data_IF_436586527386
#
_entry.id   IF_436586527386
#
_cell.length_a   1.000
_cell.length_b   1.000
_cell.length_c   1.000
_cell.angle_alpha   90.00
_cell.angle_beta   90.00
_cell.angle_gamma   90.00
#
_symmetry.space_group_name_H-M   'P 1'
#
loop_
_entity.id
_entity.type
_entity.pdbx_description
1 polymer ?
#
# COMPACT_ATOMS: atom_id res chain seq x y z
N UNK A 1 -30.86 -26.70 -57.76
CA UNK A 1 -32.43 -26.53 -56.39
C UNK A 1 -31.56 -27.47 -55.04
N UNK A 2 -31.84 -27.01 -54.19
CA UNK A 2 -31.45 -26.65 -52.41
C UNK A 2 -32.06 -28.12 -52.01
N UNK A 3 -31.25 -29.00 -51.52
CA UNK A 3 -31.96 -29.72 -50.17
C UNK A 3 -30.41 -30.53 -49.56
N UNK A 4 -30.10 -30.01 -48.23
CA UNK A 4 -30.52 -30.87 -47.12
C UNK A 4 -30.54 -32.01 -46.93
N UNK A 5 -29.77 -32.60 -45.60
CA UNK A 5 -29.26 -32.35 -44.72
C UNK A 5 -28.63 -33.12 -44.00
N UNK A 6 -27.52 -33.13 -43.16
CA UNK A 6 -27.90 -34.23 -41.92
C UNK A 6 -25.93 -34.75 -41.80
N UNK A 7 -25.25 -33.49 -41.08
CA UNK A 7 -24.16 -34.80 -40.70
C UNK A 7 -23.86 -33.87 -38.88
N UNK A 8 -24.46 -34.62 -38.05
CA UNK A 8 -24.34 -34.39 -36.83
C UNK A 8 -23.13 -34.58 -35.93
N UNK A 9 -22.98 -33.64 -35.32
CA UNK A 9 -21.71 -33.21 -34.61
C UNK A 9 -20.49 -33.81 -34.75
N UNK A 10 -19.96 -32.63 -34.66
CA UNK A 10 -18.27 -32.06 -35.21
C UNK A 10 -17.77 -31.14 -35.01
N UNK A 11 -18.33 -30.15 -33.78
CA UNK A 11 -17.36 -28.97 -33.56
C UNK A 11 -16.28 -29.08 -33.00
N UNK A 12 -15.24 -29.93 -33.39
CA UNK A 12 -14.12 -28.82 -32.85
C UNK A 12 -13.61 -27.66 -33.02
N UNK A 13 -14.44 -26.65 -32.00
CA UNK A 13 -13.94 -25.79 -31.64
C UNK A 13 -12.71 -25.87 -31.26
N UNK A 14 -11.82 -25.98 -32.12
CA UNK A 14 -10.10 -25.40 -31.96
C UNK A 14 -9.91 -24.36 -31.13
N UNK A 15 -10.15 -24.19 -29.72
CA UNK A 15 -9.84 -23.18 -28.42
C UNK A 15 -8.45 -22.45 -29.47
N UNK A 16 -8.89 -20.81 -30.03
CA UNK A 16 -8.12 -20.05 -30.43
C UNK A 16 -7.33 -19.65 -28.72
N UNK A 17 -5.83 -19.37 -28.93
CA UNK A 17 -4.94 -19.13 -27.62
C UNK A 17 -5.77 -18.16 -27.50
N UNK A 18 -6.25 -18.44 -25.88
CA UNK A 18 -7.18 -17.35 -25.22
C UNK A 18 -6.24 -16.33 -24.69
N UNK A 19 -6.71 -15.18 -25.23
CA UNK A 19 -6.39 -14.19 -25.12
C UNK A 19 -5.62 -13.90 -23.78
N UNK A 20 -4.48 -13.32 -23.43
CA UNK A 20 -4.37 -13.18 -21.88
C UNK A 20 -5.07 -12.68 -21.45
N UNK A 21 -5.74 -11.37 -21.85
CA UNK A 21 -6.44 -10.36 -20.84
C UNK A 21 -8.10 -11.21 -20.90
N UNK A 22 -8.39 -12.47 -21.66
CA UNK A 22 -9.70 -12.95 -21.44
C UNK A 22 -9.20 -13.69 -20.35
N UNK A 23 -8.36 -14.65 -19.91
CA UNK A 23 -7.68 -15.05 -19.26
C UNK A 23 -7.58 -14.55 -17.96
N UNK A 24 -6.98 -13.23 -17.52
CA UNK A 24 -7.30 -12.40 -16.76
C UNK A 24 -9.03 -11.93 -16.14
N UNK A 25 -9.79 -11.47 -17.53
CA UNK A 25 -10.97 -11.24 -17.07
C UNK A 25 -11.70 -12.67 -16.46
N UNK A 26 -11.85 -13.69 -17.04
CA UNK A 26 -12.11 -14.71 -16.29
C UNK A 26 -11.68 -14.98 -14.76
N UNK A 27 -10.80 -14.67 -14.78
CA UNK A 27 -9.86 -14.98 -13.32
C UNK A 27 -10.02 -14.00 -12.44
N UNK A 28 -10.43 -12.51 -12.79
CA UNK A 28 -10.97 -11.83 -11.96
C UNK A 28 -13.13 -11.94 -11.41
N UNK A 29 -13.36 -12.31 -12.47
CA UNK A 29 -14.91 -12.70 -12.44
C UNK A 29 -15.07 -14.02 -11.31
N UNK A 30 -14.08 -15.10 -11.44
CA UNK A 30 -14.32 -15.95 -10.60
C UNK A 30 -13.43 -15.39 -9.10
N UNK A 31 -13.02 -14.51 -9.08
CA UNK A 31 -12.06 -14.19 -7.62
C UNK A 31 -11.34 -15.29 -7.56
N UNK A 32 -10.66 -15.65 -8.80
CA UNK A 32 -9.47 -16.40 -8.66
C UNK A 32 -8.11 -15.48 -8.58
N UNK A 33 -7.24 -16.07 -7.64
CA UNK A 33 -5.66 -15.15 -7.75
C UNK A 33 -5.27 -15.54 -9.21
N UNK A 34 -4.96 -14.22 -9.29
CA UNK A 34 -4.23 -13.60 -10.58
C UNK A 34 -1.99 -14.24 -10.87
N UNK A 35 -2.14 -14.75 -9.47
CA UNK A 35 -0.52 -15.84 -9.64
C UNK A 35 -0.90 -17.17 -10.06
N UNK A 36 -1.61 -18.23 -8.74
CA UNK A 36 -1.73 -19.31 -8.56
C UNK A 36 -2.95 -20.05 -9.56
N UNK A 37 -3.98 -18.90 -10.00
CA UNK A 37 -5.39 -19.76 -10.65
C UNK A 37 -5.83 -20.45 -10.26
N UNK A 38 -5.89 -20.93 -8.84
CA UNK A 38 -6.41 -21.85 -7.92
C UNK A 38 -7.11 -21.53 -6.71
N UNK A 39 -6.78 -20.52 -6.13
CA UNK A 39 -7.13 -20.07 -4.66
C UNK A 39 -8.09 -18.96 -5.27
N UNK A 40 -8.78 -18.47 -4.67
CA UNK A 40 -9.65 -17.14 -4.42
C UNK A 40 -8.84 -15.92 -3.71
N UNK A 41 -9.21 -14.83 -4.48
CA UNK A 41 -8.11 -13.56 -3.75
C UNK A 41 -10.13 -12.66 -2.88
N UNK A 42 -9.73 -12.43 -1.53
CA UNK A 42 -10.13 -11.59 -0.62
C UNK A 42 -10.29 -9.94 -1.28
N UNK A 43 -9.56 -9.15 -1.52
CA UNK A 43 -9.07 -7.80 -1.94
C UNK A 43 -9.04 -8.26 -3.66
N UNK A 44 -10.11 -7.05 -4.04
CA UNK A 44 -10.19 -6.49 -5.26
C UNK A 44 -8.87 -6.03 -5.55
N UNK A 45 -8.20 -5.34 -4.98
CA UNK A 45 -7.06 -4.50 -5.11
C UNK A 45 -5.85 -5.35 -5.28
N UNK A 46 -5.88 -5.97 -5.11
CA UNK A 46 -4.24 -7.01 -4.96
C UNK A 46 -4.71 -7.77 -5.85
N UNK A 47 -5.87 -8.81 -5.74
CA UNK A 47 -6.29 -10.05 -6.69
C UNK A 47 -5.09 -11.10 -6.55
N UNK A 48 -4.65 -11.20 -5.46
CA UNK A 48 -3.78 -12.19 -5.05
C UNK A 48 -4.57 -13.17 -3.65
N UNK A 49 -4.10 -14.69 -3.68
CA UNK A 49 -4.64 -15.39 -2.61
C UNK A 49 -3.75 -15.38 -1.50
N UNK A 50 -3.80 -15.01 -0.40
CA UNK A 50 -3.40 -14.51 0.64
C UNK A 50 -1.33 -15.29 1.09
N UNK A 51 -1.11 -16.56 0.46
CA UNK A 51 -0.21 -17.33 0.18
C UNK A 51 0.59 -16.46 -1.14
N UNK A 52 0.08 -16.56 -1.95
CA UNK A 52 0.38 -15.50 -3.17
C UNK A 52 1.09 -14.32 -2.84
N UNK A 53 -0.35 -13.04 -2.45
CA UNK A 53 0.20 -11.89 -1.57
C UNK A 53 1.02 -12.04 -0.79
N UNK A 54 2.14 -13.06 0.01
CA UNK A 54 3.25 -12.77 0.78
C UNK A 54 4.39 -13.46 0.18
N UNK A 55 4.33 -14.20 -0.71
CA UNK A 55 5.38 -14.57 -1.50
C UNK A 55 5.83 -14.06 -3.01
N UNK A 56 5.13 -12.89 -3.86
CA UNK A 56 5.30 -12.32 -4.25
C UNK A 56 6.01 -11.13 -3.94
N UNK A 57 6.96 -11.10 -4.70
CA UNK A 57 7.85 -9.50 -4.36
C UNK A 57 7.24 -8.22 -4.71
N UNK A 58 7.29 -7.32 -3.97
CA UNK A 58 6.53 -5.66 -4.16
C UNK A 58 7.35 -4.90 -5.18
N UNK A 59 6.91 -4.20 -6.16
CA UNK A 59 8.04 -4.12 -7.15
C UNK A 59 7.42 -2.51 -7.66
N UNK A 60 7.92 -1.74 -8.05
CA UNK A 60 7.30 -0.29 -8.53
C UNK A 60 7.39 -0.24 -9.59
N UNK A 61 6.06 0.38 -10.05
CA UNK A 61 5.91 0.32 -11.69
C UNK A 61 6.89 1.16 -12.69
N UNK A 62 7.25 1.52 -13.41
CA UNK A 62 8.53 2.34 -13.79
C UNK A 62 7.72 3.13 -14.19
N UNK A 63 6.71 3.15 -14.69
CA UNK A 63 4.98 4.45 -15.30
C UNK A 63 4.43 5.08 -14.70
N UNK A 64 3.84 4.78 -13.98
CA UNK A 64 2.67 5.32 -13.05
C UNK A 64 3.63 5.22 -11.48
N UNK A 65 4.64 4.48 -11.11
CA UNK A 65 5.13 4.80 -9.47
C UNK A 65 4.79 3.94 -8.32
N UNK A 66 3.60 3.19 -8.88
CA UNK A 66 2.75 3.14 -7.82
C UNK A 66 3.26 1.25 -7.81
N UNK A 67 3.35 1.32 -6.04
CA UNK A 67 4.13 -0.23 -5.93
C UNK A 67 2.59 -1.31 -5.89
N UNK A 68 2.94 -2.72 -6.77
CA UNK A 68 2.19 -3.31 -7.20
C UNK A 68 3.00 -5.17 -6.83
N UNK A 69 2.10 -6.10 -6.79
CA UNK A 69 2.48 -7.11 -6.53
C UNK A 69 3.32 -7.95 -7.85
N UNK A 70 4.34 -8.40 -7.76
CA UNK A 70 5.22 -9.17 -9.06
C UNK A 70 4.49 -10.30 -9.31
N UNK A 71 3.21 -10.56 -9.51
CA UNK A 71 2.47 -11.92 -10.29
C UNK A 71 2.91 -12.32 -11.53
N UNK A 72 2.74 -13.55 -12.42
CA UNK A 72 3.25 -14.24 -13.26
C UNK A 72 2.65 -13.12 -14.49
N UNK A 73 1.72 -12.66 -14.54
CA UNK A 73 1.02 -12.16 -15.81
C UNK A 73 2.04 -10.52 -15.61
N UNK A 74 1.99 -9.95 -14.64
CA UNK A 74 3.01 -8.48 -14.82
C UNK A 74 4.89 -9.37 -14.90
N UNK A 75 5.12 -10.66 -14.58
CA UNK A 75 6.37 -11.28 -15.18
C UNK A 75 6.27 -11.09 -16.60
N UNK A 76 5.08 -11.96 -17.15
CA UNK A 76 4.94 -12.00 -18.86
C UNK A 76 5.11 -10.91 -19.07
N UNK A 77 4.67 -9.79 -18.88
CA UNK A 77 5.14 -7.94 -19.22
C UNK A 77 5.93 -7.74 -19.38
N UNK A 78 6.88 -7.84 -18.15
CA UNK A 78 7.85 -7.43 -18.32
C UNK A 78 9.22 -7.83 -18.59
N UNK A 79 9.40 -9.56 -19.30
CA UNK A 79 9.89 -9.84 -20.02
C UNK A 79 9.45 -9.61 -21.72
N UNK A 80 8.04 -9.10 -22.18
CA UNK A 80 7.60 -8.34 -23.03
C UNK A 80 7.89 -7.47 -23.54
N UNK A 81 7.64 -6.47 -22.75
CA UNK A 81 7.95 -4.94 -22.87
C UNK A 81 9.50 -4.84 -22.02
N UNK A 82 10.43 -5.56 -21.82
CA UNK A 82 11.73 -5.24 -21.22
C UNK A 82 11.76 -4.50 -20.03
N UNK A 83 10.42 -3.94 -19.25
CA UNK A 83 10.13 -3.05 -18.22
C UNK A 83 9.58 -3.69 -17.46
N UNK A 84 9.74 -3.62 -16.16
CA UNK A 84 8.59 -3.61 -14.34
C UNK A 84 7.68 -2.89 -14.87
N UNK A 85 6.56 -3.42 -14.83
CA UNK A 85 4.85 -2.57 -15.28
C UNK A 85 4.40 -3.35 -14.40
N UNK A 86 3.14 -2.35 -13.93
CA UNK A 86 2.30 -3.12 -13.31
C UNK A 86 0.89 -3.35 -14.43
N UNK A 87 -0.12 -4.07 -14.22
CA UNK A 87 -1.23 -4.73 -14.66
C UNK A 87 -1.50 -3.82 -15.82
N UNK A 88 -2.11 -2.56 -14.97
CA UNK A 88 -2.37 -1.48 -15.59
C UNK A 88 -1.91 -0.88 -16.79
N UNK A 89 -0.59 -0.69 -16.40
CA UNK A 89 0.13 0.06 -17.58
C UNK A 89 0.84 -0.96 -18.56
N UNK A 90 0.79 -2.28 -18.67
CA UNK A 90 0.82 -3.49 -19.42
C UNK A 90 -0.20 -3.08 -20.11
N UNK A 91 -1.38 -2.67 -19.26
CA UNK A 91 -2.89 -3.00 -20.25
C UNK A 91 -3.00 -1.98 -21.40
N UNK A 92 -2.56 -0.43 -20.76
CA UNK A 92 -2.31 0.67 -21.38
C UNK A 92 -1.58 0.51 -22.54
N UNK A 93 -0.38 -0.35 -22.51
CA UNK A 93 0.65 -0.28 -23.66
C UNK A 93 0.14 -1.65 -24.56
N UNK A 94 -0.49 -2.37 -24.31
CA UNK A 94 -1.56 -3.25 -25.09
C UNK A 94 -2.35 -2.16 -26.09
N UNK A 95 -2.71 -1.48 -25.28
CA UNK A 95 -4.61 -1.10 -25.82
C UNK A 95 -3.83 0.03 -26.95
N UNK A 96 -2.95 0.93 -26.17
CA UNK A 96 -2.16 2.23 -26.94
C UNK A 96 -1.40 1.93 -28.56
N UNK A 97 -0.80 1.10 -28.08
CA UNK A 97 0.56 0.57 -29.03
C UNK A 97 1.64 1.76 -28.57
N UNK A 98 1.74 2.74 -27.89
CA UNK A 98 2.76 3.67 -27.80
C UNK A 98 3.32 4.24 -26.75
N UNK A 99 4.06 4.36 -26.36
CA UNK A 99 4.77 4.96 -25.07
C UNK A 99 4.13 5.96 -23.83
N UNK A 100 4.13 5.95 -22.79
CA UNK A 100 3.11 7.34 -22.45
C UNK A 100 3.68 8.35 -22.20
N UNK A 101 3.16 9.07 -22.02
CA UNK A 101 3.44 10.96 -21.89
C UNK A 101 3.53 11.34 -20.42
N UNK A 102 4.81 12.35 -20.34
CA UNK A 102 4.13 12.64 -18.90
C UNK A 102 3.14 13.59 -18.30
N UNK A 103 2.57 13.24 -17.19
CA UNK A 103 1.64 13.72 -16.91
C UNK A 103 1.60 14.88 -16.47
N UNK A 104 0.80 16.07 -16.58
CA UNK A 104 0.48 17.08 -16.39
C UNK A 104 1.06 17.66 -15.45
N UNK A 105 0.17 16.72 -14.21
CA UNK A 105 0.12 16.98 -12.67
C UNK A 105 1.08 15.95 -11.81
N UNK A 106 1.03 14.64 -11.82
CA UNK A 106 1.68 14.07 -11.27
C UNK A 106 3.19 13.53 -12.21
N UNK A 107 3.98 14.44 -12.92
CA UNK A 107 5.16 14.18 -13.85
C UNK A 107 5.25 12.30 -14.05
N UNK A 108 4.09 11.18 -13.58
CA UNK A 108 4.91 10.36 -13.93
C UNK A 108 4.40 9.91 -15.73
N UNK A 109 5.00 8.69 -16.03
CA UNK A 109 5.24 8.38 -17.15
C UNK A 109 3.99 7.68 -17.88
N UNK A 110 2.86 8.16 -17.68
CA UNK A 110 1.39 7.14 -17.83
C UNK A 110 0.68 8.05 -17.96
N UNK A 111 0.99 9.20 -19.08
CA UNK A 111 -0.77 9.57 -19.77
C UNK A 111 -0.66 9.24 -21.05
N UNK A 112 -1.53 7.96 -21.02
CA UNK A 112 -1.42 7.34 -21.82
C UNK A 112 -2.50 8.08 -23.55
N UNK A 113 -3.83 8.43 -22.98
CA UNK A 113 -4.21 9.11 -23.82
C UNK A 113 -4.07 10.22 -24.73
N UNK A 114 -4.75 11.08 -25.37
CA UNK A 114 -4.43 12.15 -26.37
C UNK A 114 -4.29 13.55 -25.03
N UNK A 115 -5.26 13.01 -24.09
CA UNK A 115 -5.23 14.30 -23.13
C UNK A 115 -3.62 13.65 -21.69
N UNK A 116 -3.36 15.25 -21.50
CA UNK A 116 -2.48 15.40 -20.50
C UNK A 116 -1.81 14.70 -19.00
N UNK A 117 -3.34 14.21 -18.97
CA UNK A 117 -3.28 13.81 -17.83
C UNK A 117 -3.00 12.00 -17.61
N UNK A 118 -2.80 11.64 -16.75
CA UNK A 118 -2.41 10.11 -16.39
C UNK A 118 -3.95 9.84 -16.26
N UNK A 119 -4.99 8.44 -16.29
CA UNK A 119 -5.97 8.28 -15.60
C UNK A 119 -6.19 8.08 -14.67
N UNK A 120 -5.59 8.16 -13.20
CA UNK A 120 -5.68 8.32 -12.03
C UNK A 120 -5.58 9.80 -11.79
N UNK A 121 -5.06 10.97 -12.57
CA UNK A 121 -5.31 12.32 -12.20
C UNK A 121 -6.31 12.62 -12.76
N UNK A 122 -6.62 11.95 -14.42
CA UNK A 122 -7.92 13.03 -15.41
C UNK A 122 -9.35 12.13 -13.61
N UNK A 123 -9.40 10.92 -13.55
CA UNK A 123 -10.21 10.09 -12.36
C UNK A 123 -10.20 11.61 -11.44
N UNK A 124 -9.16 11.99 -10.41
CA UNK A 124 -9.60 13.00 -9.56
C UNK A 124 -9.72 14.51 -10.13
N UNK A 125 -9.62 14.87 -11.45
CA UNK A 125 -9.80 16.12 -11.67
C UNK A 125 -11.07 16.15 -11.51
N UNK A 126 -11.92 14.72 -12.00
CA UNK A 126 -13.10 14.94 -12.58
C UNK A 126 -14.22 14.78 -11.32
N UNK A 127 -13.34 14.11 -10.46
CA UNK A 127 -14.59 14.31 -8.96
C UNK A 127 -14.14 15.24 -7.95
N UNK A 128 -13.26 15.85 -8.25
CA UNK A 128 -12.44 17.09 -6.70
C UNK A 128 -11.80 18.05 -7.18
N UNK A 129 -12.24 18.37 -8.97
CA UNK A 129 -11.80 19.78 -9.21
C UNK A 129 -10.19 19.81 -9.47
N UNK A 130 -10.03 21.24 -9.62
CA UNK A 130 -8.26 21.32 -9.78
C UNK A 130 -6.90 21.13 -8.82
N UNK A 131 -6.29 20.40 -8.68
CA UNK A 131 -4.99 20.25 -7.65
C UNK A 131 -4.79 21.55 -6.93
N UNK A 132 -4.40 21.31 -6.27
CA UNK A 132 -3.16 21.94 -5.55
C UNK A 132 -1.98 21.66 -5.38
N UNK A 133 -0.65 22.24 -4.93
CA UNK A 133 0.57 21.92 -4.36
C UNK A 133 0.45 20.88 -3.82
N UNK A 134 0.75 19.89 -3.97
CA UNK A 134 1.47 18.44 -2.56
C UNK A 134 2.79 19.09 -1.99
N UNK A 135 2.16 19.16 -0.35
CA UNK A 135 3.37 19.71 0.52
C UNK A 135 4.69 18.71 0.64
N UNK A 136 4.55 17.58 -0.01
CA UNK A 136 5.73 16.31 0.06
C UNK A 136 6.63 16.23 -1.29
N UNK A 137 6.12 16.94 -2.29
CA UNK A 137 7.13 16.65 -3.29
C UNK A 137 7.06 18.07 -4.27
N UNK A 138 6.21 18.92 -3.78
CA UNK A 138 5.83 20.44 -4.45
C UNK A 138 5.28 20.67 -5.77
N UNK A 139 4.62 19.49 -6.44
CA UNK A 139 3.84 18.83 -7.42
C UNK A 139 2.31 19.25 -7.65
N UNK A 140 1.93 19.56 -8.50
CA UNK A 140 0.68 20.26 -8.74
C UNK A 140 -0.46 19.04 -8.65
N UNK A 141 -0.62 18.60 -7.93
CA UNK A 141 -0.95 16.87 -7.73
C UNK A 141 -2.12 16.78 -6.57
N UNK A 142 -2.20 17.74 -5.19
CA UNK A 142 -2.78 17.34 -4.54
C UNK A 142 -4.51 17.42 -5.16
N UNK A 143 -5.20 16.87 -4.68
CA UNK A 143 -6.66 16.83 -4.95
C UNK A 143 -7.46 17.14 -3.44
N UNK A 144 -8.65 17.97 -3.35
CA UNK A 144 -8.72 17.98 -2.24
C UNK A 144 -10.01 17.31 -2.13
N UNK A 145 -10.01 16.02 -0.86
CA UNK A 145 -11.06 14.58 -0.70
C UNK A 145 -11.60 15.29 0.21
N UNK A 146 -11.26 16.46 1.25
CA UNK A 146 -11.80 16.41 2.40
C UNK A 146 -11.25 16.29 3.44
N UNK A 147 -12.04 17.00 4.67
CA UNK A 147 -11.12 16.49 6.02
C UNK A 147 -10.84 15.24 6.25
N UNK A 148 -11.66 14.32 6.26
CA UNK A 148 -11.58 13.01 6.64
C UNK A 148 -10.34 12.03 6.05
N UNK A 149 -9.88 12.71 4.90
CA UNK A 149 -8.94 12.36 3.82
C UNK A 149 -7.80 12.76 4.43
N UNK A 150 -7.74 14.00 4.87
CA UNK A 150 -6.42 14.51 5.55
C UNK A 150 -6.45 14.26 6.88
N UNK A 151 -7.21 14.02 7.52
CA UNK A 151 -6.84 13.26 8.99
C UNK A 151 -6.04 12.05 9.17
N UNK A 152 -5.91 10.81 8.00
CA UNK A 152 -5.05 9.86 7.82
C UNK A 152 -3.93 10.29 7.57
N UNK A 153 -3.62 11.48 7.34
CA UNK A 153 -2.14 11.72 7.15
C UNK A 153 -1.93 13.30 7.87
N UNK A 154 -2.21 13.03 8.98
CA UNK A 154 -2.06 14.43 9.67
C UNK A 154 -2.16 15.83 9.61
N UNK A 155 -3.40 15.84 8.48
CA UNK A 155 -3.59 17.32 8.46
C UNK A 155 -3.09 17.64 6.57
N UNK A 156 -1.92 16.97 6.04
CA UNK A 156 -1.08 17.43 5.18
C UNK A 156 -1.46 17.12 4.04
N UNK A 157 -1.35 18.01 3.22
CA UNK A 157 -2.13 17.86 1.80
C UNK A 157 -0.56 17.01 0.70
N UNK A 158 -1.12 16.16 0.70
CA UNK A 158 -0.39 14.68 0.14
C UNK A 158 -1.18 14.36 -1.37
N UNK A 159 -0.07 13.95 -2.28
CA UNK A 159 -0.68 13.70 -3.64
C UNK A 159 -1.00 12.20 -3.34
N UNK A 160 -1.48 11.45 -4.37
CA UNK A 160 -1.48 10.08 -4.22
C UNK A 160 -0.05 9.00 -3.93
N UNK A 161 0.46 9.33 -4.38
CA UNK A 161 1.83 8.92 -4.30
C UNK A 161 2.93 8.82 -2.61
N UNK A 162 2.79 10.07 -2.72
CA UNK A 162 2.85 10.66 -1.16
C UNK A 162 2.12 10.04 -0.26
N UNK A 163 0.55 10.09 0.13
CA UNK A 163 -0.33 9.58 0.61
C UNK A 163 0.32 8.00 0.90
N UNK A 164 0.51 7.59 -0.07
CA UNK A 164 0.57 5.51 0.06
C UNK A 164 2.05 5.66 0.72
N UNK A 165 3.36 6.60 0.29
CA UNK A 165 4.41 6.69 0.86
C UNK A 165 4.15 7.08 2.51
N UNK A 166 3.39 8.09 3.06
CA UNK A 166 3.24 7.95 4.20
C UNK A 166 2.60 7.06 5.00
N UNK A 167 1.11 6.63 4.63
CA UNK A 167 1.05 5.28 5.21
C UNK A 167 1.84 4.02 5.61
N UNK A 168 2.37 3.88 4.19
CA UNK A 168 3.46 2.97 4.55
C UNK A 168 4.15 3.02 5.48
N UNK A 169 4.99 4.40 5.05
CA UNK A 169 6.07 4.37 6.16
C UNK A 169 5.23 4.67 7.80
N UNK A 170 4.41 4.95 7.96
CA UNK A 170 3.76 5.32 9.34
C UNK A 170 3.16 3.99 9.83
N UNK A 171 2.47 2.85 9.18
CA UNK A 171 2.18 1.50 9.64
C UNK A 171 4.19 0.78 9.69
N UNK A 172 5.26 0.95 8.96
CA UNK A 172 6.32 0.63 9.39
C UNK A 172 7.19 0.76 10.91
N UNK A 173 6.46 2.10 10.57
CA UNK A 173 7.61 3.18 12.25
C UNK A 173 6.53 2.21 13.14
N UNK A 174 4.73 2.49 13.87
CA UNK A 174 3.91 1.90 14.10
C UNK A 174 4.62 0.02 14.73
N UNK A 175 4.65 -0.72 13.85
CA UNK A 175 5.40 -1.89 13.92
C UNK A 175 6.41 -1.97 14.53
N UNK A 176 7.63 -1.34 14.36
CA UNK A 176 8.87 -1.16 14.95
C UNK A 176 8.56 -0.83 16.44
N UNK A 177 7.44 0.43 16.68
CA UNK A 177 7.75 0.81 17.64
C UNK A 177 7.20 -0.13 18.96
N UNK A 178 6.15 -0.86 18.04
CA UNK A 178 5.66 -2.41 19.26
C UNK A 178 6.40 -3.55 19.28
N UNK A 179 7.42 -3.60 18.37
CA UNK A 179 7.97 -4.49 18.31
C UNK A 179 8.94 -4.30 19.47
N UNK A 180 9.67 -3.32 19.38
CA UNK A 180 10.80 -2.44 20.32
C UNK A 180 10.67 -2.79 21.87
N UNK A 181 9.05 -2.26 22.27
CA UNK A 181 8.63 -2.79 23.03
C UNK A 181 8.57 -3.86 23.95
N UNK A 182 8.01 -5.09 23.21
CA UNK A 182 8.41 -6.50 23.83
C UNK A 182 10.00 -6.98 24.20
N UNK A 183 11.10 -6.24 23.08
CA UNK A 183 12.38 -6.10 23.25
C UNK A 183 12.86 -5.97 25.08
N UNK A 184 11.99 -4.75 25.46
CA UNK A 184 12.29 -4.01 26.61
C UNK A 184 11.88 -5.07 27.84
N UNK A 185 10.85 -6.01 27.72
CA UNK A 185 10.72 -6.45 29.28
C UNK A 185 11.02 -7.43 29.54
N UNK A 186 12.19 -8.30 28.73
CA UNK A 186 13.38 -9.54 28.97
C UNK A 186 14.50 -9.24 29.35
N UNK A 187 14.63 -8.53 30.41
CA UNK A 187 15.92 -7.99 30.91
C UNK A 187 15.81 -8.88 32.41
N UNK A 188 16.14 -10.12 32.62
CA UNK A 188 16.97 -10.94 33.55
C UNK A 188 18.33 -10.05 34.23
N UNK A 189 18.68 -9.40 34.35
CA UNK A 189 19.74 -9.21 35.80
C UNK A 189 20.77 -10.80 36.00
N UNK A 190 21.48 -11.31 35.26
CA UNK A 190 22.97 -11.95 36.62
C UNK A 190 23.68 -12.54 35.41
N UNK A 191 24.84 -12.29 35.65
CA UNK A 191 26.12 -13.08 35.72
C UNK A 191 26.99 -13.54 34.30
N UNK A 192 28.23 -13.45 34.54
CA UNK A 192 29.20 -13.56 33.91
C UNK A 192 29.86 -14.69 34.18
N UNK A 193 29.79 -15.64 33.06
CA UNK A 193 31.13 -16.72 32.46
C UNK A 193 30.89 -17.41 31.36
N UNK A 194 32.13 -17.39 31.23
CA UNK A 194 33.27 -18.55 30.65
C UNK A 194 32.53 -18.94 29.02
N UNK A 195 33.66 -18.45 27.94
CA UNK A 195 34.29 -19.26 27.28
C UNK A 195 32.98 -20.73 26.37
N UNK A 196 32.85 -20.21 25.00
CA UNK A 196 33.84 -21.50 23.80
C UNK A 196 32.31 -22.44 23.21
N UNK A 197 32.69 -21.95 21.83
CA UNK A 197 32.24 -23.55 21.23
C UNK A 197 31.51 -23.48 20.08
N UNK A 198 31.61 -24.03 18.34
CA UNK A 198 31.00 -23.64 17.40
C UNK A 198 29.92 -24.65 17.32
N UNK A 199 29.48 -24.11 15.80
CA UNK A 199 28.48 -25.10 15.16
C UNK A 199 26.95 -24.77 15.13
N UNK A 200 26.72 -24.22 14.06
CA UNK A 200 25.33 -24.61 13.16
C UNK A 200 23.82 -24.21 13.54
N UNK A 201 23.67 -22.73 12.86
CA UNK A 201 21.98 -22.59 12.81
C UNK A 201 20.80 -23.78 12.26
N UNK A 202 19.97 -24.17 13.30
CA UNK A 202 19.19 -24.48 12.82
C UNK A 202 17.78 -24.40 13.81
N UNK A 203 16.84 -23.13 13.50
CA UNK A 203 15.94 -22.98 14.53
C UNK A 203 14.78 -23.10 13.82
N UNK A 204 14.13 -24.59 14.19
CA UNK A 204 12.62 -24.88 13.90
C UNK A 204 12.31 -24.33 15.20
N UNK A 205 11.34 -23.68 15.18
CA UNK A 205 10.18 -23.18 16.08
C UNK A 205 9.17 -22.84 16.20
N UNK A 206 8.16 -23.88 16.18
CA UNK A 206 6.59 -23.74 16.42
C UNK A 206 6.27 -23.04 17.59
N UNK A 207 5.45 -21.96 17.59
CA UNK A 207 5.09 -20.71 18.16
C UNK A 207 4.33 -21.43 19.06
N UNK A 208 4.43 -21.39 20.74
CA UNK A 208 3.43 -21.05 21.42
C UNK A 208 2.84 -20.17 21.93
N UNK A 209 1.40 -20.60 21.44
CA UNK A 209 0.43 -19.19 22.11
C UNK A 209 0.68 -18.92 23.62
N UNK A 210 1.27 -17.98 23.53
CA UNK A 210 0.78 -17.12 25.46
C UNK A 210 -0.22 -16.18 25.27
N UNK A 211 -1.13 -16.59 25.83
CA UNK A 211 -2.44 -15.43 26.60
C UNK A 211 -1.71 -14.90 27.80
N UNK A 212 -1.27 -13.50 27.26
CA UNK A 212 -0.94 -12.76 28.39
C UNK A 212 -1.94 -11.87 29.56
N UNK A 213 -2.61 -12.11 30.30
CA UNK A 213 -3.22 -12.40 31.52
C UNK A 213 -3.56 -10.75 31.08
N UNK A 214 -5.21 -10.48 31.26
CA UNK A 214 -5.50 -9.19 31.01
C UNK A 214 -5.07 -8.13 31.89
N UNK A 215 -4.74 -8.64 33.13
CA UNK A 215 -4.79 -8.19 34.60
C UNK A 215 -3.35 -6.82 34.29
N UNK A 216 -2.52 -7.03 33.67
CA UNK A 216 -1.25 -6.55 32.79
C UNK A 216 -1.39 -5.23 32.04
N UNK A 217 -2.12 -5.26 31.02
CA UNK A 217 -2.51 -4.83 30.37
C UNK A 217 -3.65 -3.17 30.67
N UNK A 218 -4.45 -3.96 31.30
CA UNK A 218 -5.09 -2.54 32.78
C UNK A 218 -4.24 -1.57 33.54
N UNK A 219 -2.83 -2.30 34.16
CA UNK A 219 -2.35 -1.29 34.79
C UNK A 219 -1.60 -0.20 33.71
N UNK A 220 -1.02 -0.78 32.94
CA UNK A 220 -0.35 0.27 31.84
C UNK A 220 -1.41 1.38 31.38
N UNK A 221 -2.40 0.35 30.94
CA UNK A 221 -3.59 1.51 30.84
C UNK A 221 -4.05 2.90 31.34
N UNK A 222 -3.60 2.58 33.03
CA UNK A 222 -4.07 3.45 34.10
C UNK A 222 -2.63 3.92 34.16
N UNK A 223 -1.77 4.12 34.14
CA UNK A 223 -0.56 4.19 34.13
C UNK A 223 -0.28 5.64 33.31
N UNK A 224 -0.55 5.19 32.04
CA UNK A 224 -0.63 5.87 30.89
C UNK A 224 -1.79 7.51 30.94
N UNK A 225 -2.85 7.09 31.47
CA UNK A 225 -4.25 7.97 31.71
C UNK A 225 -3.46 9.43 32.35
N UNK A 226 -2.62 8.45 33.74
CA UNK A 226 -2.55 9.27 35.11
C UNK A 226 -1.39 10.49 34.15
N UNK A 227 -0.62 9.94 33.30
CA UNK A 227 0.48 10.35 32.98
C UNK A 227 0.13 11.71 32.18
N UNK A 228 -0.91 11.42 31.26
CA UNK A 228 -2.02 12.17 30.45
C UNK A 228 -2.61 13.24 31.22
N UNK A 229 -3.35 13.18 31.98
CA UNK A 229 -3.68 14.43 32.84
C UNK A 229 -2.76 15.37 33.06
N UNK A 230 -1.36 14.44 33.75
CA UNK A 230 -0.28 15.26 34.65
C UNK A 230 0.46 16.33 33.22
N UNK A 231 0.79 15.96 32.20
CA UNK A 231 0.74 16.51 31.26
C UNK A 231 -0.27 17.71 30.80
N UNK A 232 -1.23 17.41 30.71
CA UNK A 232 -2.55 18.76 30.21
C UNK A 232 -2.36 19.47 31.41
N UNK A 233 -2.74 19.47 32.52
CA UNK A 233 -2.01 20.00 33.68
C UNK A 233 -0.64 21.31 33.64
N UNK A 234 0.14 20.66 33.61
CA UNK A 234 1.33 21.47 32.87
C UNK A 234 1.54 22.27 31.66
N UNK A 235 0.47 21.56 30.54
CA UNK A 235 0.26 22.41 29.13
C UNK A 235 -0.71 23.48 29.81
N UNK A 236 -1.77 23.75 30.38
CA UNK A 236 -2.41 24.88 30.89
C UNK A 236 -1.86 25.94 31.53
N UNK A 237 -0.50 25.08 33.06
CA UNK A 237 0.11 26.01 33.39
C UNK A 237 0.94 26.88 32.47
N UNK A 238 1.49 26.10 31.31
CA UNK A 238 2.48 27.03 30.85
C UNK A 238 1.46 28.10 29.80
N UNK A 239 0.41 27.68 29.05
CA UNK A 239 -0.39 28.39 28.52
C UNK A 239 -0.45 29.87 29.39
N UNK A 240 -0.93 29.82 30.10
CA UNK A 240 -1.26 30.80 31.88
C UNK A 240 0.02 31.65 31.76
N UNK A 241 1.16 30.80 32.51
CA UNK A 241 2.29 31.85 32.02
C UNK A 241 2.62 32.29 30.83
N UNK A 242 2.57 31.82 29.37
CA UNK A 242 2.47 32.53 28.01
C UNK A 242 1.68 33.89 28.19
N UNK A 243 0.54 33.46 28.48
CA UNK A 243 -0.27 34.55 28.72
C UNK A 243 -0.22 36.26 29.58
N UNK A 244 0.19 35.58 30.70
CA UNK A 244 0.70 36.69 31.53
C UNK A 244 2.39 37.29 31.11
N UNK A 245 2.96 36.45 30.48
CA UNK A 245 4.38 37.23 29.82
C UNK A 245 4.07 38.39 28.80
N UNK A 246 3.11 38.08 27.88
CA UNK A 246 1.98 38.61 26.87
C UNK A 246 2.13 39.83 27.15
N UNK A 247 1.09 39.70 28.42
CA UNK A 247 0.15 41.31 28.94
C UNK A 247 1.33 42.26 29.95
N UNK A 248 2.54 40.97 29.99
CA UNK A 248 3.87 42.51 30.49
C UNK A 248 4.65 43.31 29.60
N UNK A 249 4.74 42.38 28.31
CA UNK A 249 5.40 42.65 27.25
C UNK A 249 4.51 44.09 26.33
N UNK A 250 3.06 44.38 26.69
CA UNK A 250 2.76 45.11 26.48
C UNK A 250 1.87 46.52 27.14
N UNK A 251 2.70 46.21 28.40
CA UNK A 251 2.94 47.52 29.51
C UNK A 251 4.14 48.10 29.49
N UNK A 252 5.35 47.85 28.59
CA UNK A 252 6.75 48.05 28.15
C UNK A 252 6.83 48.96 26.63
#
# INVERSE_FOLDING_TARGET
MVADDDFIGGVQISESPKNVWDIIKRSEKNCLCLNCGRHRWKNKDVKLCDKCYRSCSREKCVHCKTEFSFHKFCEKAAKTYRRHVCLNCAKNIATYNTDPKLCRFCTCWSAWKETSECDRCFKMLELFGNPTNCESCNKNCYFNKGEESRSKVDGLKLCYLCTYDYKKNDYYNKRRLMSANNHASNNPVSGAHGLSGDGTARNSDTSPGTNLSNDHVDVEKEYLRDLVAKLEKEVEELKRENEKLKLRATED
#
